data_IF_043333284889
#
_entry.id   IF_043333284889
#
_cell.length_a   1.000
_cell.length_b   1.000
_cell.length_c   1.000
_cell.angle_alpha   90.00
_cell.angle_beta   90.00
_cell.angle_gamma   90.00
#
_symmetry.space_group_name_H-M   'P 1'
#
loop_
_entity.id
_entity.type
_entity.pdbx_description
1 polymer ?
#
# COMPACT_ATOMS: atom_id res chain seq x y z
N UNK A 1 7.03 4.24 -13.64
CA UNK A 1 7.44 3.60 -14.25
C UNK A 1 8.87 3.75 -14.85
N UNK A 2 10.00 3.11 -14.04
CA UNK A 2 11.20 3.85 -13.95
C UNK A 2 12.24 2.50 -14.92
N UNK A 3 11.65 1.54 -15.80
CA UNK A 3 12.04 0.52 -16.92
C UNK A 3 11.77 1.55 -18.11
N UNK A 4 12.20 0.79 -19.62
CA UNK A 4 12.13 1.89 -20.82
C UNK A 4 12.27 0.90 -21.73
N UNK A 5 12.00 -0.22 -21.28
CA UNK A 5 11.90 -1.15 -22.64
C UNK A 5 10.91 -1.92 -21.86
N UNK A 6 9.47 -1.63 -21.21
CA UNK A 6 8.56 -2.33 -20.79
C UNK A 6 7.52 -2.26 -21.91
N UNK A 7 7.11 -3.48 -21.73
CA UNK A 7 5.57 -4.13 -22.71
C UNK A 7 4.85 -2.54 -22.61
N UNK A 8 3.59 -2.29 -22.94
CA UNK A 8 2.34 -1.24 -23.15
C UNK A 8 1.65 -2.17 -21.70
N UNK A 9 0.98 -0.65 -21.23
CA UNK A 9 0.08 -1.18 -20.44
C UNK A 9 -0.92 -2.12 -21.16
N UNK A 10 -2.16 -2.17 -21.80
CA UNK A 10 -2.63 -3.03 -22.51
C UNK A 10 -2.20 -4.59 -22.50
N UNK A 11 -0.80 -4.92 -23.14
CA UNK A 11 0.05 -5.73 -23.35
C UNK A 11 0.02 -6.50 -21.80
N UNK A 12 0.44 -5.70 -20.89
CA UNK A 12 0.71 -6.04 -19.16
C UNK A 12 -0.81 -6.64 -18.83
N UNK A 13 -1.74 -5.73 -19.12
CA UNK A 13 -3.37 -6.20 -18.64
C UNK A 13 -3.80 -7.77 -19.43
N UNK A 14 -3.26 -8.13 -20.52
CA UNK A 14 -3.64 -9.35 -21.09
C UNK A 14 -2.56 -10.46 -20.62
N UNK A 15 -1.17 -9.48 -20.60
CA UNK A 15 -0.31 -10.81 -19.61
C UNK A 15 -1.23 -10.99 -18.15
N UNK A 16 -1.63 -9.96 -17.23
CA UNK A 16 -2.57 -10.59 -16.14
C UNK A 16 -3.56 -11.81 -16.35
N UNK A 17 -4.53 -10.94 -17.67
CA UNK A 17 -5.59 -12.05 -18.02
C UNK A 17 -4.78 -13.50 -18.68
N UNK A 18 -3.64 -13.68 -19.13
CA UNK A 18 -3.26 -14.63 -19.47
C UNK A 18 -2.76 -15.91 -18.54
N UNK A 19 -2.43 -15.23 -17.37
CA UNK A 19 -1.81 -15.99 -16.22
C UNK A 19 -2.72 -15.82 -15.11
N UNK A 20 -4.04 -15.50 -15.33
CA UNK A 20 -5.33 -15.62 -13.91
C UNK A 20 -4.52 -14.71 -12.90
N UNK A 21 -3.59 -13.59 -13.08
CA UNK A 21 -3.38 -12.64 -11.62
C UNK A 21 -4.71 -11.55 -11.96
N UNK A 22 -5.54 -11.55 -10.97
CA UNK A 22 -6.72 -10.81 -10.65
C UNK A 22 -6.20 -9.29 -10.05
N UNK A 23 -5.22 -9.33 -9.58
CA UNK A 23 -4.63 -7.91 -8.66
C UNK A 23 -3.13 -7.44 -8.78
N UNK A 24 -3.59 -6.03 -9.27
CA UNK A 24 -2.55 -5.27 -9.62
C UNK A 24 -2.10 -3.93 -8.50
N UNK A 25 -0.98 -3.76 -8.10
CA UNK A 25 -0.47 -2.34 -7.42
C UNK A 25 0.04 -1.92 -8.58
N UNK A 26 -0.24 -0.33 -9.03
CA UNK A 26 0.61 0.63 -9.20
C UNK A 26 1.48 1.53 -8.15
N UNK A 27 2.38 1.76 -7.96
CA UNK A 27 3.00 2.53 -6.79
C UNK A 27 2.61 3.84 -7.30
N UNK A 28 2.31 4.44 -8.43
CA UNK A 28 2.04 6.03 -8.25
C UNK A 28 0.85 5.77 -9.50
N UNK A 29 0.19 7.06 -9.55
CA UNK A 29 -0.96 7.53 -10.58
C UNK A 29 0.15 7.11 -12.16
N UNK A 30 -1.04 6.93 -12.72
CA UNK A 30 -0.43 6.72 -14.23
C UNK A 30 -1.31 6.28 -15.62
N UNK A 31 -1.94 7.87 -15.83
CA UNK A 31 -3.29 8.07 -16.76
C UNK A 31 -3.52 6.61 -17.88
N UNK A 32 -2.21 6.50 -18.55
CA UNK A 32 -2.16 5.11 -19.55
C UNK A 32 -2.20 3.94 -18.96
N UNK A 33 -1.73 3.95 -17.60
CA UNK A 33 -2.03 2.30 -17.43
C UNK A 33 -3.19 2.50 -16.51
N UNK A 34 -4.34 3.48 -16.04
CA UNK A 34 -4.89 3.33 -15.41
C UNK A 34 -6.62 3.41 -16.40
N UNK A 35 -6.10 4.37 -17.81
CA UNK A 35 -7.17 3.70 -18.86
C UNK A 35 -7.39 2.26 -19.54
N UNK A 36 -6.26 1.68 -19.39
CA UNK A 36 -6.09 0.60 -20.09
C UNK A 36 -6.39 -1.11 -19.05
N UNK A 37 -6.63 -0.23 -17.24
CA UNK A 37 -7.35 -0.96 -16.09
C UNK A 37 -8.77 -0.96 -16.66
N UNK A 38 -9.28 0.03 -16.87
CA UNK A 38 -10.54 0.67 -17.20
C UNK A 38 -11.65 -0.73 -17.84
N UNK A 39 -13.04 -1.30 -17.28
CA UNK A 39 -13.24 -2.21 -17.48
C UNK A 39 -12.62 -3.59 -17.39
N UNK A 40 -11.78 -3.47 -16.91
CA UNK A 40 -10.65 -5.07 -16.77
C UNK A 40 -11.55 -5.48 -15.55
N UNK A 41 -11.65 -6.82 -15.32
CA UNK A 41 -12.45 -7.42 -14.17
C UNK A 41 -10.47 -7.82 -12.96
N UNK A 42 -10.34 -6.57 -12.92
CA UNK A 42 -8.61 -6.33 -11.85
C UNK A 42 -9.14 -5.67 -11.26
N UNK A 43 -8.17 -6.30 -9.79
CA UNK A 43 -8.28 -5.52 -8.52
C UNK A 43 -6.92 -4.57 -8.49
N UNK A 44 -7.58 -3.56 -8.31
CA UNK A 44 -6.03 -2.56 -8.34
C UNK A 44 -5.98 -1.62 -7.12
N UNK A 45 -4.79 -1.45 -6.66
CA UNK A 45 -4.43 -0.85 -5.70
C UNK A 45 -3.33 0.22 -6.36
N UNK A 46 -3.70 1.65 -6.29
CA UNK A 46 -2.81 3.04 -6.59
C UNK A 46 -2.83 3.47 -5.37
N UNK A 47 -1.34 3.87 -5.64
CA UNK A 47 -0.27 4.54 -4.39
C UNK A 47 -0.46 5.89 -4.79
N UNK A 48 0.02 6.76 -3.46
CA UNK A 48 -0.10 7.72 -3.40
C UNK A 48 1.62 8.11 -3.38
N UNK A 49 1.95 8.99 -4.51
CA UNK A 49 3.81 9.12 -3.94
C UNK A 49 4.48 9.47 -2.80
N UNK A 50 5.62 9.09 -2.59
CA UNK A 50 5.82 9.99 -1.11
C UNK A 50 6.31 11.25 -0.92
N UNK A 51 6.69 12.29 -2.17
CA UNK A 51 6.83 13.57 -2.24
C UNK A 51 5.07 14.20 -2.56
N UNK A 52 4.52 13.45 -2.39
CA UNK A 52 2.61 14.32 -2.90
C UNK A 52 2.24 14.01 -1.49
N UNK A 53 2.92 13.17 -0.45
CA UNK A 53 2.34 13.34 1.03
C UNK A 53 2.60 14.30 2.09
N UNK A 54 2.99 14.93 2.24
CA UNK A 54 3.28 16.23 3.13
C UNK A 54 1.80 17.26 2.54
N UNK A 55 1.65 17.86 1.22
CA UNK A 55 0.87 18.48 0.96
C UNK A 55 -0.50 17.97 1.01
N UNK A 56 -0.95 16.58 0.72
CA UNK A 56 -1.83 15.75 1.17
C UNK A 56 -2.62 16.42 2.06
N UNK A 57 -1.56 15.83 3.65
CA UNK A 57 -1.14 15.76 4.81
C UNK A 57 -1.76 17.11 5.37
N UNK A 58 -1.01 18.17 4.70
CA UNK A 58 -1.64 19.61 5.31
C UNK A 58 -2.88 20.47 4.52
N UNK A 59 -3.12 19.79 3.42
CA UNK A 59 -4.72 20.92 2.75
C UNK A 59 -5.71 19.80 2.51
N UNK A 60 -6.97 19.44 2.70
CA UNK A 60 -7.94 19.23 2.31
C UNK A 60 -8.19 19.32 0.90
N UNK A 61 -7.88 20.69 0.52
CA UNK A 61 -7.91 20.82 -0.65
C UNK A 61 -6.77 20.11 -1.84
N UNK A 62 -5.46 20.30 -1.46
CA UNK A 62 -5.07 18.94 -2.23
C UNK A 62 -5.46 17.41 -2.36
N UNK A 63 -5.62 17.00 -0.99
CA UNK A 63 -6.27 15.80 -1.24
C UNK A 63 -7.35 15.27 -2.30
N UNK A 64 -8.74 16.35 -2.59
CA UNK A 64 -9.34 16.84 -3.03
C UNK A 64 -9.20 17.08 -4.78
N UNK A 65 -8.00 17.50 -5.32
CA UNK A 65 -7.14 17.63 -6.61
C UNK A 65 -7.03 16.62 -6.80
N UNK A 66 -5.82 16.02 -5.94
CA UNK A 66 -5.24 14.44 -5.64
C UNK A 66 -6.60 13.25 -6.08
N UNK A 67 -7.80 12.93 -5.37
CA UNK A 67 -8.33 12.09 -5.55
C UNK A 67 -9.24 12.41 -7.28
N UNK A 68 -10.09 14.02 -7.41
CA UNK A 68 -10.68 14.36 -8.86
C UNK A 68 -9.40 14.10 -9.48
N UNK A 69 -8.19 14.27 -10.21
CA UNK A 69 -7.10 14.01 -11.07
C UNK A 69 -7.00 12.92 -11.27
N UNK A 70 -6.86 11.83 -9.62
CA UNK A 70 -6.11 10.01 -9.97
C UNK A 70 -6.74 8.62 -9.84
N UNK A 71 -7.78 9.22 -9.26
CA UNK A 71 -9.45 8.47 -8.69
C UNK A 71 -10.43 8.29 -9.74
N UNK A 72 -11.01 9.88 -9.45
CA UNK A 72 -12.47 9.88 -10.08
C UNK A 72 -12.58 9.41 -11.64
N UNK A 73 -11.65 9.78 -12.16
CA UNK A 73 -11.95 9.33 -13.90
C UNK A 73 -11.66 8.21 -13.98
N UNK A 74 -11.53 7.23 -13.13
CA UNK A 74 -11.10 5.97 -13.34
C UNK A 74 -11.81 4.64 -12.62
N UNK A 75 -13.02 5.41 -12.30
CA UNK A 75 -13.84 4.74 -11.29
C UNK A 75 -14.33 2.91 -11.94
N UNK A 76 -14.26 2.93 -13.21
CA UNK A 76 -14.64 1.78 -13.75
C UNK A 76 -13.02 0.46 -13.85
N UNK A 77 -11.67 1.18 -13.07
CA UNK A 77 -10.63 0.73 -13.38
C UNK A 77 -10.62 -0.38 -12.17
N UNK A 78 -11.54 -0.81 -11.67
CA UNK A 78 -11.31 -1.41 -10.60
C UNK A 78 -10.80 -1.12 -8.92
N UNK A 79 -10.46 0.18 -8.83
CA UNK A 79 -9.79 0.37 -7.56
C UNK A 79 -10.78 0.03 -6.51
N UNK A 80 -9.42 -0.57 -5.45
CA UNK A 80 -10.35 -0.96 -4.16
C UNK A 80 -9.30 -0.33 -3.21
N UNK A 81 -8.30 0.19 -3.34
CA UNK A 81 -6.86 0.93 -2.29
C UNK A 81 -6.74 2.19 -2.91
N UNK A 82 -6.26 2.95 -2.09
CA UNK A 82 -5.71 3.86 -2.02
C UNK A 82 -4.36 3.58 -1.33
N UNK A 83 -3.19 3.40 -1.77
CA UNK A 83 -2.15 3.64 -0.52
C UNK A 83 -1.18 4.64 -0.28
N UNK A 84 -1.38 4.89 1.06
CA UNK A 84 -0.42 6.54 1.18
C UNK A 84 0.74 5.89 1.30
N UNK A 85 1.89 6.64 0.32
CA UNK A 85 2.97 6.16 0.46
C UNK A 85 3.15 4.81 0.41
N UNK A 86 4.81 4.65 0.50
CA UNK A 86 5.16 2.98 0.24
C UNK A 86 6.63 2.95 1.53
N UNK A 87 6.95 2.36 2.35
CA UNK A 87 7.58 2.36 3.35
C UNK A 87 8.17 3.49 4.14
N UNK A 88 7.36 4.78 3.69
CA UNK A 88 7.69 5.78 4.77
C UNK A 88 7.83 5.70 5.90
N UNK A 89 7.16 5.06 6.69
CA UNK A 89 7.25 5.02 8.41
C UNK A 89 9.04 4.55 8.74
N UNK A 90 9.39 5.67 9.57
CA UNK A 90 10.72 5.31 9.89
C UNK A 90 11.66 7.12 9.41
N UNK A 91 10.64 7.04 8.26
CA UNK A 91 11.44 8.47 7.86
C UNK A 91 10.97 9.98 8.21
N UNK A 92 11.98 11.23 7.95
CA UNK A 92 10.42 12.27 7.81
C UNK A 92 9.12 12.49 7.42
N UNK A 93 8.93 11.74 6.26
CA UNK A 93 7.42 11.52 5.99
C UNK A 93 6.57 10.91 6.48
N UNK A 94 6.75 9.93 7.60
CA UNK A 94 6.47 9.00 8.21
C UNK A 94 5.00 9.67 8.89
N UNK A 95 5.26 10.89 10.13
CA UNK A 95 4.32 11.94 10.50
C UNK A 95 3.13 12.37 9.69
N UNK A 96 3.51 12.75 8.12
CA UNK A 96 2.18 12.95 7.42
C UNK A 96 1.30 11.67 6.90
N UNK A 97 1.75 10.85 7.29
CA UNK A 97 1.20 9.66 6.35
C UNK A 97 -0.62 9.44 7.21
N UNK A 98 -0.74 9.32 8.21
CA UNK A 98 -2.13 9.68 9.24
C UNK A 98 -3.16 10.40 8.63
N UNK A 99 -2.23 11.94 8.80
CA UNK A 99 -3.71 12.80 7.82
C UNK A 99 -3.62 12.52 6.79
N UNK A 100 -2.63 12.43 5.71
CA UNK A 100 -2.96 12.24 4.17
C UNK A 100 -4.20 11.30 4.29
N UNK A 101 -4.01 9.93 5.05
CA UNK A 101 -4.82 9.32 4.86
C UNK A 101 -6.47 9.69 5.03
N UNK A 102 -6.61 10.35 6.18
CA UNK A 102 -7.63 10.90 6.58
C UNK A 102 -8.09 11.77 5.60
N UNK A 103 -7.56 12.87 4.77
CA UNK A 103 -7.71 14.06 3.93
C UNK A 103 -8.15 12.73 2.70
N UNK A 104 -7.68 11.94 1.96
CA UNK A 104 -8.02 10.99 1.05
C UNK A 104 -9.70 10.72 1.52
N UNK A 105 -9.52 10.18 2.74
CA UNK A 105 -10.45 9.43 2.79
C UNK A 105 -12.10 10.30 3.16
N UNK A 106 -11.49 11.39 3.23
CA UNK A 106 -12.83 12.24 3.37
C UNK A 106 -13.34 12.92 2.14
N UNK A 107 -12.19 13.32 1.24
CA UNK A 107 -12.02 13.29 -0.42
C UNK A 107 -12.70 12.29 -0.77
N UNK A 108 -12.85 10.93 -1.09
CA UNK A 108 -13.31 9.82 -1.18
C UNK A 108 -15.12 10.13 -1.03
N UNK A 109 -14.95 9.72 0.26
CA UNK A 109 -16.16 10.14 0.86
C UNK A 109 -17.40 11.22 0.22
N UNK A 110 -16.72 12.60 0.35
CA UNK A 110 -17.29 13.61 -0.70
C UNK A 110 -17.77 13.22 -1.85
N UNK A 111 -16.71 12.82 -2.88
CA UNK A 111 -17.12 12.28 -3.97
C UNK A 111 -18.03 10.60 -4.15
N UNK A 112 -18.65 10.32 -3.04
CA UNK A 112 -19.49 8.98 -2.78
C UNK A 112 -18.86 7.91 -3.29
N UNK A 113 -17.17 7.91 -3.30
CA UNK A 113 -16.85 6.79 -3.86
C UNK A 113 -15.86 5.80 -2.39
N UNK A 114 -16.86 5.66 -1.35
CA UNK A 114 -16.86 5.38 -0.21
C UNK A 114 -16.43 3.99 -0.19
N UNK A 115 -16.22 2.73 -1.45
CA UNK A 115 -15.59 2.02 -1.66
C UNK A 115 -14.21 1.51 -1.66
N UNK A 116 -13.69 2.46 -2.04
CA UNK A 116 -12.96 2.75 -2.21
C UNK A 116 -11.78 2.70 -0.56
N UNK A 117 -10.68 1.99 -0.24
CA UNK A 117 -10.16 2.20 1.03
C UNK A 117 -8.70 3.05 0.90
N UNK A 118 -8.72 3.06 2.04
CA UNK A 118 -7.28 4.06 2.30
C UNK A 118 -6.91 3.25 3.45
N UNK A 119 -5.45 3.18 2.81
CA UNK A 119 -4.33 2.41 3.67
C UNK A 119 -3.19 3.11 3.51
N UNK A 120 -1.73 2.34 4.10
CA UNK A 120 -0.44 2.52 4.06
C UNK A 120 0.22 1.45 3.82
N UNK A 121 1.98 1.23 2.98
CA UNK A 121 2.29 -0.06 3.04
C UNK A 121 3.52 0.17 3.72
N UNK A 122 3.89 -0.28 4.63
CA UNK A 122 4.76 -0.35 5.43
C UNK A 122 5.74 -1.56 5.55
N UNK A 123 7.02 -2.11 5.91
CA UNK A 123 7.76 -3.09 5.46
C UNK A 123 8.09 -3.73 6.94
N UNK A 124 8.34 -4.57 7.15
CA UNK A 124 8.94 -5.27 8.69
C UNK A 124 10.27 -4.41 9.27
N UNK A 125 10.59 -3.75 8.85
CA UNK A 125 11.64 -2.63 9.55
C UNK A 125 11.22 -1.73 10.48
N UNK A 126 9.46 -1.53 10.84
CA UNK A 126 8.93 -1.04 11.32
C UNK A 126 8.83 -2.01 12.79
N UNK A 127 9.17 -2.93 12.94
CA UNK A 127 9.24 -3.82 14.48
C UNK A 127 10.69 -3.79 14.70
N UNK A 128 10.61 -3.73 16.19
CA UNK A 128 12.03 -4.14 16.81
C UNK A 128 12.26 -5.15 17.62
N UNK A 129 11.24 -5.69 17.61
CA UNK A 129 11.18 -7.48 18.09
C UNK A 129 10.22 -8.27 16.83
N UNK A 130 10.56 -9.31 16.09
CA UNK A 130 9.58 -10.01 15.22
C UNK A 130 9.72 -11.28 15.49
N UNK A 131 10.55 -11.65 16.33
CA UNK A 131 10.44 -13.39 16.84
C UNK A 131 10.92 -13.18 18.31
N UNK A 132 10.34 -14.47 18.93
CA UNK A 132 8.92 -15.45 18.27
C UNK A 132 8.15 -14.17 17.76
N UNK A 133 7.31 -15.10 16.65
CA UNK A 133 5.99 -13.97 16.31
C UNK A 133 4.76 -13.07 17.39
N UNK A 134 4.78 -14.49 18.58
CA UNK A 134 3.95 -13.39 19.62
C UNK A 134 4.60 -12.53 20.61
N UNK A 135 5.60 -12.56 20.80
CA UNK A 135 6.51 -10.93 20.84
C UNK A 135 7.03 -9.91 19.66
N UNK A 136 6.16 -10.00 18.90
CA UNK A 136 5.88 -8.57 17.97
C UNK A 136 6.10 -7.09 18.71
N UNK A 137 6.93 -6.36 18.41
CA UNK A 137 6.17 -4.80 18.71
C UNK A 137 7.22 -4.06 17.66
N UNK A 138 6.00 -2.68 17.36
CA UNK A 138 7.44 -1.51 17.08
C UNK A 138 8.32 -1.20 17.31
N UNK A 139 9.12 -0.64 16.71
CA UNK A 139 10.46 0.09 17.12
C UNK A 139 9.43 1.36 17.64
N UNK A 140 10.32 2.00 18.90
CA UNK A 140 9.74 3.09 19.69
C UNK A 140 10.18 4.23 18.65
N UNK A 141 11.21 3.97 17.54
CA UNK A 141 11.63 5.58 16.93
C UNK A 141 9.87 5.51 15.76
N UNK A 142 8.98 4.41 15.42
CA UNK A 142 8.59 4.77 14.81
C UNK A 142 6.84 4.24 15.58
N UNK A 143 6.68 3.82 16.74
CA UNK A 143 5.81 3.39 17.29
C UNK A 143 4.27 4.78 17.36
N UNK A 144 4.79 6.46 17.06
CA UNK A 144 3.65 6.88 17.50
C UNK A 144 3.20 7.29 15.78
N UNK A 145 4.14 7.04 15.03
CA UNK A 145 3.43 7.30 13.61
C UNK A 145 2.29 6.13 13.30
N UNK A 146 2.88 5.14 13.66
CA UNK A 146 2.08 3.44 13.60
C UNK A 146 1.14 3.45 14.39
N UNK A 147 0.85 4.28 15.66
CA UNK A 147 -0.17 4.41 16.81
C UNK A 147 -1.25 5.06 16.04
N UNK A 148 -1.03 6.09 15.38
CA UNK A 148 -1.86 6.92 14.82
C UNK A 148 -2.28 6.58 13.23
N UNK A 149 -1.45 5.37 13.02
CA UNK A 149 -2.30 4.64 11.48
C UNK A 149 -2.99 4.01 11.88
N UNK A 150 -2.80 3.15 12.80
CA UNK A 150 -3.67 1.84 13.20
C UNK A 150 -5.47 2.80 14.36
N UNK A 151 -4.99 3.87 14.73
CA UNK A 151 -5.81 4.88 15.28
C UNK A 151 -6.78 5.11 14.42
N UNK A 152 -6.33 5.77 13.34
CA UNK A 152 -7.20 6.18 12.36
C UNK A 152 -8.05 4.96 11.38
N UNK A 153 -6.91 3.59 11.13
CA UNK A 153 -7.99 2.74 10.49
C UNK A 153 -9.06 1.74 11.50
N UNK A 154 -8.72 1.98 12.69
CA UNK A 154 -9.94 1.77 13.80
C UNK A 154 -10.97 2.15 13.89
N UNK A 155 -10.73 3.96 13.66
CA UNK A 155 -11.99 4.51 13.65
C UNK A 155 -12.89 4.57 12.46
N UNK A 156 -12.48 4.14 11.45
CA UNK A 156 -13.18 3.72 9.83
C UNK A 156 -14.93 3.17 10.53
N UNK A 157 -15.38 3.91 9.51
CA UNK A 157 -17.03 2.80 9.67
C UNK A 157 -16.90 1.68 9.50
N UNK A 158 -18.08 0.57 10.33
CA UNK A 158 -17.82 -0.64 10.32
C UNK A 158 -18.35 -1.60 8.94
N UNK A 159 -19.04 -0.50 8.37
CA UNK A 159 -19.36 -1.22 6.85
C UNK A 159 -18.36 -1.15 6.24
N UNK A 160 -17.53 -0.66 6.32
CA UNK A 160 -16.04 -1.27 5.86
C UNK A 160 -15.37 -2.63 6.67
N UNK A 161 -15.61 -3.56 5.57
CA UNK A 161 -15.11 -4.83 6.67
C UNK A 161 -13.92 -5.37 6.53
N UNK A 162 -13.20 -4.49 6.32
CA UNK A 162 -11.48 -5.18 6.41
C UNK A 162 -11.08 -3.75 6.31
N UNK A 163 -10.61 -3.19 7.60
CA UNK A 163 -9.26 -2.22 8.27
C UNK A 163 -8.45 -2.91 7.63
N UNK A 164 -6.99 -2.29 7.01
CA UNK A 164 -6.15 -3.16 6.09
C UNK A 164 -4.85 -2.57 6.46
N UNK A 165 -3.87 -2.76 6.76
CA UNK A 165 -2.28 -2.44 6.63
C UNK A 165 -1.56 -3.49 5.97
N UNK A 166 -1.19 -2.54 4.54
CA UNK A 166 -0.04 -3.13 3.80
C UNK A 166 1.39 -3.82 4.00
N UNK A 167 1.89 -4.83 4.08
CA UNK A 167 3.32 -5.21 4.42
C UNK A 167 4.26 -5.47 3.38
N UNK A 168 5.21 -5.16 3.10
CA UNK A 168 5.81 -5.78 2.23
C UNK A 168 6.78 -6.49 2.69
N UNK A 169 7.18 -7.94 2.39
CA UNK A 169 7.28 -9.26 3.70
C UNK A 169 8.21 -9.74 2.54
N UNK A 170 9.80 -10.04 2.86
CA UNK A 170 10.58 -10.14 2.27
C UNK A 170 11.63 -11.18 3.10
N UNK A 171 11.21 -12.67 3.59
CA UNK A 171 11.91 -13.49 3.84
C UNK A 171 13.56 -13.57 3.14
N UNK A 172 14.02 -13.42 2.23
CA UNK A 172 15.08 -13.26 1.62
C UNK A 172 15.70 -12.20 2.50
N UNK A 173 15.44 -11.15 2.76
CA UNK A 173 16.39 -9.88 3.39
C UNK A 173 16.30 -10.40 4.70
N UNK A 174 15.71 -11.49 5.92
CA UNK A 174 16.12 -11.97 7.11
C UNK A 174 17.47 -12.99 6.43
N UNK A 175 16.85 -14.10 5.81
CA UNK A 175 18.17 -14.62 5.27
C UNK A 175 19.65 -14.29 5.21
N UNK A 176 19.47 -13.38 3.65
CA UNK A 176 20.74 -12.89 3.86
C UNK A 176 21.31 -11.85 4.79
N UNK A 177 20.82 -10.95 5.71
CA UNK A 177 20.85 -10.46 6.99
C UNK A 177 21.86 -11.45 7.71
N UNK A 178 21.21 -12.84 8.21
CA UNK A 178 21.92 -13.52 8.92
C UNK A 178 21.12 -14.69 8.87
N UNK A 179 22.20 -15.70 7.82
CA UNK A 179 22.28 -16.89 7.15
C UNK A 179 22.59 -17.68 8.49
N UNK A 180 23.18 -17.70 9.36
CA UNK A 180 23.67 -18.62 10.38
C UNK A 180 22.85 -19.20 10.78
N UNK A 181 21.68 -17.98 11.43
CA UNK A 181 20.44 -18.46 12.47
C UNK A 181 19.33 -18.20 11.46
N UNK A 182 18.98 -18.08 10.69
CA UNK A 182 17.87 -18.21 9.68
C UNK A 182 18.17 -19.12 8.36
N UNK A 183 17.33 -20.22 8.12
CA UNK A 183 18.15 -21.29 7.19
C UNK A 183 17.20 -20.49 5.71
N UNK A 184 18.37 -21.16 4.55
CA UNK A 184 17.79 -21.02 3.37
C UNK A 184 16.09 -21.84 3.35
N UNK A 185 16.48 -22.86 3.85
CA UNK A 185 14.83 -23.46 3.20
C UNK A 185 13.52 -23.23 4.32
N UNK A 186 14.04 -22.49 5.32
CA UNK A 186 13.65 -21.69 6.17
C UNK A 186 12.46 -20.67 4.91
N UNK A 187 13.35 -19.75 5.06
CA UNK A 187 13.02 -18.90 3.52
C UNK A 187 12.38 -18.65 2.39
N UNK A 188 12.45 -19.94 2.08
CA UNK A 188 12.08 -21.00 0.60
C UNK A 188 10.80 -21.51 1.03
N UNK A 189 10.51 -21.74 2.13
CA UNK A 189 9.16 -22.55 2.56
C UNK A 189 9.21 -23.96 2.21
N UNK A 190 10.65 -24.40 2.34
CA UNK A 190 10.73 -25.81 2.55
C UNK A 190 11.72 -26.35 3.39
N UNK A 191 11.87 -25.85 4.80
CA UNK A 191 11.44 -26.66 5.64
C UNK A 191 11.18 -27.74 5.97
N UNK A 192 11.35 -28.87 6.41
CA UNK A 192 10.98 -30.23 7.03
C UNK A 192 10.26 -30.33 8.29
N UNK A 193 10.98 -29.47 9.39
CA UNK A 193 10.63 -29.10 10.32
C UNK A 193 10.36 -27.80 10.82
N UNK A 194 9.50 -27.72 11.64
CA UNK A 194 8.66 -26.75 12.14
C UNK A 194 9.97 -25.83 12.79
N UNK A 195 9.94 -24.32 12.99
CA UNK A 195 10.89 -23.63 13.53
C UNK A 195 10.73 -23.30 15.17
#
# INVERSE_FOLDING_TARGET
MTGDNLPSPPDVVALYKKYFIEKIRIYSPNPEVQNALQLQDLKVAVGVRNEDIPNIAANQTAADEWVSTNISPYNDSGIQYVVVGNEVIGSDLGKYVAPAMANLRNSLNSVKLVAIRVTTSVYTGVLSMSSPPSQGTFSPSVVDDMTAIVSFLNNLPPENPQHVIMVNVHPYFAYAADPEHISLEYALFTATSRS
#
